data_IF_997405750055
#
_entry.id   IF_997405750055
#
_cell.length_a   1.000
_cell.length_b   1.000
_cell.length_c   1.000
_cell.angle_alpha   90.00
_cell.angle_beta   90.00
_cell.angle_gamma   90.00
#
_symmetry.space_group_name_H-M   'P 1'
#
loop_
_entity.id
_entity.type
_entity.pdbx_description
1 polymer ?
#
# COMPACT_ATOMS: atom_id res chain seq x y z
N UNK A 1 -22.86 1.52 1.05
CA UNK A 1 -21.18 2.11 1.82
C UNK A 1 -20.38 1.03 0.72
N UNK A 2 -19.63 2.43 0.20
CA UNK A 2 -18.55 1.96 -0.66
C UNK A 2 -17.65 0.87 -0.04
N UNK A 3 -16.88 0.13 -1.01
CA UNK A 3 -16.07 -0.80 -0.70
C UNK A 3 -15.06 -0.02 -0.25
N UNK A 4 -14.40 -0.23 0.76
CA UNK A 4 -12.70 0.82 0.93
C UNK A 4 -11.84 -0.87 0.54
N UNK A 5 -12.18 -1.65 0.56
CA UNK A 5 -10.51 -2.71 0.27
C UNK A 5 -10.63 -2.16 -1.59
N UNK A 6 -11.45 -2.01 -2.19
CA UNK A 6 -11.47 -1.39 -3.47
C UNK A 6 -10.92 -0.30 -3.83
N UNK A 7 -11.58 0.66 -3.13
CA UNK A 7 -10.95 2.02 -3.18
C UNK A 7 -9.50 1.76 -3.02
N UNK A 8 -9.45 1.47 -1.72
CA UNK A 8 -7.61 1.73 -1.04
C UNK A 8 -6.64 0.76 -2.24
N UNK A 9 -7.15 -0.77 -3.41
CA UNK A 9 -6.58 -0.87 -4.26
C UNK A 9 -6.28 -0.22 -5.40
N UNK A 10 -7.58 0.96 -5.51
CA UNK A 10 -7.30 1.91 -7.06
C UNK A 10 -6.48 2.96 -6.12
N UNK A 11 -6.40 3.11 -4.73
CA UNK A 11 -5.20 4.21 -4.36
C UNK A 11 -4.02 3.42 -4.74
N UNK A 12 -3.88 2.58 -4.28
CA UNK A 12 -2.41 2.18 -4.70
C UNK A 12 -2.03 1.33 -5.97
N UNK A 13 -2.76 1.45 -6.82
CA UNK A 13 -2.85 1.22 -8.46
C UNK A 13 -2.54 2.73 -8.96
N UNK A 14 -3.29 3.91 -8.42
CA UNK A 14 -2.65 5.06 -9.28
C UNK A 14 -1.79 5.68 -8.38
N UNK A 15 -1.18 5.03 -7.06
CA UNK A 15 0.36 5.72 -6.46
C UNK A 15 1.22 4.78 -7.82
N UNK A 16 1.04 3.71 -8.14
CA UNK A 16 1.98 2.70 -8.68
C UNK A 16 2.28 2.95 -9.74
N UNK A 17 1.38 3.24 -10.48
CA UNK A 17 1.07 3.90 -12.33
C UNK A 17 0.71 5.12 -12.61
N UNK A 18 -0.39 6.00 -11.79
CA UNK A 18 -1.17 6.96 -12.59
C UNK A 18 0.08 8.04 -12.31
N UNK A 19 -0.68 9.31 -13.40
CA UNK A 19 -0.41 10.30 -13.50
C UNK A 19 -0.98 11.61 -12.49
N UNK A 20 -1.86 10.91 -11.86
CA UNK A 20 -3.43 11.77 -11.44
C UNK A 20 -4.14 11.42 -11.22
N UNK A 21 -5.03 10.02 -10.96
CA UNK A 21 -6.29 9.93 -10.41
C UNK A 21 -7.11 10.09 -9.54
N UNK A 22 -8.44 10.57 -9.80
CA UNK A 22 -9.09 10.58 -9.13
C UNK A 22 -10.67 9.26 -8.89
N UNK A 23 -10.54 8.96 -7.87
CA UNK A 23 -11.31 7.75 -7.18
C UNK A 23 -12.85 8.44 -6.43
N UNK A 24 -13.49 8.54 -7.16
CA UNK A 24 -15.02 8.50 -6.54
C UNK A 24 -15.72 7.69 -6.00
N UNK A 25 -17.05 7.69 -5.45
CA UNK A 25 -17.65 6.84 -4.61
C UNK A 25 -17.09 6.40 -3.43
N UNK A 26 -16.25 7.10 -2.63
CA UNK A 26 -15.40 6.80 -1.63
C UNK A 26 -15.77 7.42 -0.41
N UNK A 27 -15.52 6.60 0.15
CA UNK A 27 -15.59 7.50 1.98
C UNK A 27 -14.19 7.88 2.95
N UNK A 28 -13.30 8.76 2.70
CA UNK A 28 -12.25 9.24 3.07
C UNK A 28 -11.94 8.58 4.28
N UNK A 29 -13.23 8.76 5.40
CA UNK A 29 -12.54 8.20 7.07
C UNK A 29 -12.49 6.43 6.79
N UNK A 30 -12.88 6.56 6.04
CA UNK A 30 -12.57 4.61 5.87
C UNK A 30 -11.29 4.25 5.35
N UNK A 31 -10.53 5.27 5.01
CA UNK A 31 -9.52 4.74 4.34
C UNK A 31 -8.14 6.16 4.71
N UNK A 32 -8.25 6.29 6.24
CA UNK A 32 -7.26 7.01 7.23
C UNK A 32 -6.39 6.11 7.17
N UNK A 33 -6.04 5.13 7.51
CA UNK A 33 -5.08 4.71 7.89
C UNK A 33 -3.95 4.37 6.58
N UNK A 34 -4.91 3.69 5.27
CA UNK A 34 -4.09 3.72 4.24
C UNK A 34 -3.43 4.93 3.88
N UNK A 35 -4.22 6.39 3.30
CA UNK A 35 -4.09 7.67 3.33
C UNK A 35 -2.46 8.40 4.05
N UNK A 36 -2.67 7.85 5.29
CA UNK A 36 -1.77 8.12 6.13
C UNK A 36 -0.23 7.81 6.10
N UNK A 37 -0.45 6.31 5.55
CA UNK A 37 1.09 5.47 5.01
C UNK A 37 1.41 5.73 3.68
N UNK A 38 0.43 6.08 2.61
CA UNK A 38 0.43 6.69 1.20
C UNK A 38 1.39 8.07 1.42
N UNK A 39 1.02 8.77 2.39
CA UNK A 39 1.41 10.28 2.81
C UNK A 39 2.86 10.35 3.17
N UNK A 40 2.90 9.36 4.49
CA UNK A 40 4.12 8.89 4.74
C UNK A 40 5.34 8.83 3.94
N UNK A 41 5.02 7.67 2.49
CA UNK A 41 5.87 7.16 1.51
C UNK A 41 6.29 8.24 0.61
N UNK A 42 5.25 9.46 0.72
CA UNK A 42 5.60 10.68 -0.13
C UNK A 42 4.59 10.67 -1.42
N UNK A 43 3.70 10.33 -0.86
CA UNK A 43 2.32 10.19 -2.18
C UNK A 43 1.31 11.60 -1.72
N UNK A 44 1.28 12.10 -3.00
CA UNK A 44 0.23 13.18 -3.02
C UNK A 44 -1.14 12.91 -2.61
N UNK A 45 -1.94 13.35 -2.04
CA UNK A 45 -3.64 12.37 -1.82
C UNK A 45 -4.25 13.73 -1.06
N UNK A 46 -4.99 14.30 -2.40
CA UNK A 46 -5.93 15.08 -1.87
C UNK A 46 -7.79 14.43 -1.39
N UNK A 47 -8.27 14.59 -0.42
CA UNK A 47 -9.25 14.11 0.15
C UNK A 47 -10.31 15.20 0.47
N UNK A 48 -11.49 14.89 -0.98
CA UNK A 48 -12.69 15.48 -1.08
C UNK A 48 -14.07 15.20 0.02
N UNK A 49 -14.82 15.14 -0.27
CA UNK A 49 -16.40 15.31 0.34
C UNK A 49 -16.71 13.19 0.42
N UNK A 50 -16.63 12.96 -1.12
CA UNK A 50 -16.75 11.54 -1.39
C UNK A 50 -15.98 10.99 -2.39
N UNK A 51 -14.70 11.43 -2.48
CA UNK A 51 -13.91 11.61 -3.77
C UNK A 51 -12.21 11.71 -2.67
N UNK A 52 -11.33 10.70 -4.04
CA UNK A 52 -9.93 10.84 -3.41
C UNK A 52 -8.96 11.15 -4.79
N UNK A 53 -8.46 12.02 -4.40
CA UNK A 53 -7.03 12.62 -6.05
C UNK A 53 -5.81 11.94 -5.52
N UNK A 54 -5.30 10.93 -6.30
CA UNK A 54 -3.97 10.28 -6.09
C UNK A 54 -3.05 11.03 -6.98
N UNK A 55 -1.52 11.34 -6.88
CA UNK A 55 -1.05 11.55 -7.42
C UNK A 55 0.36 11.44 -7.20
N UNK A 56 1.34 10.83 -8.00
CA UNK A 56 3.09 10.32 -7.91
C UNK A 56 3.45 12.26 -7.04
N UNK A 57 3.92 11.32 -6.11
CA UNK A 57 5.40 12.64 -5.33
C UNK A 57 6.47 12.14 -6.05
N UNK A 58 7.58 13.38 -6.17
CA UNK A 58 8.54 13.10 -6.49
C UNK A 58 9.70 12.05 -6.39
N UNK A 59 9.60 11.66 -4.90
CA UNK A 59 10.36 10.14 -4.89
C UNK A 59 9.69 9.78 -3.28
N UNK A 60 9.05 8.06 -3.61
CA UNK A 60 9.12 6.99 -2.92
C UNK A 60 9.78 6.95 -1.60
N UNK A 61 9.65 6.96 -0.25
CA UNK A 61 10.21 6.14 0.97
C UNK A 61 9.41 5.73 1.61
N UNK A 62 10.66 3.96 1.88
CA UNK A 62 10.02 2.70 2.57
C UNK A 62 9.55 3.76 3.88
N UNK A 63 8.07 2.99 3.64
CA UNK A 63 7.59 2.99 4.71
C UNK A 63 7.41 1.36 5.45
N UNK A 64 7.25 1.69 7.25
CA UNK A 64 6.71 0.21 7.73
C UNK A 64 4.75 0.14 7.68
N UNK A 65 4.57 -1.05 7.44
CA UNK A 65 3.35 -1.07 8.00
C UNK A 65 2.85 -2.26 8.60
N UNK A 66 1.66 -2.53 9.66
CA UNK A 66 1.34 -3.40 10.38
C UNK A 66 -0.10 -3.25 10.82
N UNK A 67 -0.76 -4.62 10.31
CA UNK A 67 -2.09 -4.74 10.06
C UNK A 67 -2.45 -4.69 11.15
N UNK A 68 -3.48 -4.19 11.57
CA UNK A 68 -4.27 -3.99 13.15
C UNK A 68 -6.02 -4.16 12.68
N UNK A 69 -7.23 -4.58 13.75
CA UNK A 69 -8.19 -4.59 13.46
C UNK A 69 -8.67 -2.78 13.38
N UNK A 70 -9.79 -2.81 12.26
CA UNK A 70 -10.54 -1.05 12.32
C UNK A 70 -10.53 -0.61 13.83
N UNK A 71 -9.61 0.57 13.32
CA UNK A 71 -9.38 1.89 12.36
C UNK A 71 -7.91 1.83 12.23
N UNK A 72 -7.19 0.49 12.08
CA UNK A 72 -6.20 0.47 11.87
C UNK A 72 -5.52 -0.06 10.60
N UNK A 73 -4.26 -0.16 9.51
CA UNK A 73 -4.20 -0.71 8.55
C UNK A 73 -4.63 -1.61 8.20
N UNK A 74 -5.93 -2.23 6.89
CA UNK A 74 -6.54 -3.41 7.37
C UNK A 74 -5.48 -4.61 6.48
N UNK A 75 -5.48 -5.41 6.77
CA UNK A 75 -4.63 -6.84 6.51
C UNK A 75 -5.32 -7.18 4.80
N UNK A 76 -6.46 -6.56 4.51
CA UNK A 76 -6.63 -6.88 3.12
C UNK A 76 -5.82 -6.06 2.17
N UNK A 77 -5.65 -5.08 2.30
CA UNK A 77 -4.76 -4.22 1.78
C UNK A 77 -2.83 -4.08 1.59
N UNK A 78 -2.88 -4.91 2.57
CA UNK A 78 -1.12 -5.33 2.81
C UNK A 78 -0.11 -5.68 1.55
N UNK A 79 -1.36 -6.77 0.97
CA UNK A 79 -0.88 -7.29 -0.49
C UNK A 79 -0.95 -6.46 -1.52
N UNK A 80 -1.53 -5.78 -1.67
CA UNK A 80 -1.49 -5.00 -3.04
C UNK A 80 -0.24 -3.74 -2.28
N UNK A 81 -0.61 -3.24 -1.37
CA UNK A 81 0.42 -2.09 -0.85
C UNK A 81 2.04 -2.51 -0.48
N UNK A 82 2.27 -4.27 -0.32
CA UNK A 82 3.84 -4.71 -0.87
C UNK A 82 4.14 -4.56 -2.29
N UNK A 83 3.57 -4.64 -3.34
CA UNK A 83 3.48 -4.32 -4.66
C UNK A 83 3.73 -2.83 -4.61
N UNK A 84 3.20 -1.73 -4.33
CA UNK A 84 4.01 -0.67 -4.05
C UNK A 84 4.99 -0.42 -3.82
N UNK A 85 5.30 -1.05 -2.05
CA UNK A 85 6.74 -0.60 -1.57
C UNK A 85 8.00 -0.85 -2.30
N UNK A 86 7.72 -2.01 -3.47
CA UNK A 86 8.82 -2.57 -4.48
C UNK A 86 9.49 -0.80 -4.94
N UNK A 87 8.86 -0.50 -5.23
CA UNK A 87 9.01 0.96 -6.15
C UNK A 87 9.30 2.16 -4.75
N UNK A 88 9.41 1.79 -3.27
CA UNK A 88 9.75 2.51 -2.55
C UNK A 88 11.74 2.44 -2.43
N UNK A 89 12.39 4.18 -1.97
CA UNK A 89 13.61 3.60 -1.88
C UNK A 89 13.93 2.88 -0.39
N UNK A 90 14.74 2.33 -0.07
CA UNK A 90 14.97 1.39 1.11
C UNK A 90 14.44 0.16 1.65
N UNK A 91 14.28 -0.38 2.87
CA UNK A 91 13.89 -1.36 3.53
C UNK A 91 12.56 -0.79 4.04
N UNK A 92 11.45 -1.78 3.84
CA UNK A 92 10.46 -1.34 3.84
C UNK A 92 9.97 -2.70 5.06
N UNK A 93 9.26 -2.59 5.86
CA UNK A 93 8.77 -3.57 7.08
C UNK A 93 7.03 -3.98 6.38
N UNK A 94 6.68 -4.56 6.00
CA UNK A 94 5.18 -5.20 6.27
C UNK A 94 4.46 -6.95 7.25
N UNK A 95 4.14 -6.00 8.53
CA UNK A 95 3.77 -7.07 9.74
C UNK A 95 2.37 -7.40 9.30
N UNK A 96 1.73 -8.55 9.50
CA UNK A 96 0.26 -9.06 9.43
C UNK A 96 0.44 -9.63 10.70
N UNK A 97 -0.36 -8.98 11.50
CA UNK A 97 -1.24 -9.50 12.62
C UNK A 97 -2.11 -9.87 13.05
N UNK A 98 -3.09 -9.85 12.10
CA UNK A 98 -4.18 -10.66 11.66
C UNK A 98 -3.61 -11.95 11.36
N UNK A 99 -3.77 -12.24 10.32
CA UNK A 99 -3.05 -13.75 9.27
C UNK A 99 -1.56 -14.28 9.63
N UNK A 100 -1.06 -14.72 9.84
CA UNK A 100 0.30 -15.60 9.99
C UNK A 100 0.83 -15.84 9.01
N UNK A 101 0.00 -16.25 7.97
CA UNK A 101 0.39 -16.76 6.77
C UNK A 101 0.10 -15.98 5.66
N UNK A 102 -0.47 -14.56 5.43
CA UNK A 102 -0.36 -14.31 4.41
C UNK A 102 0.00 -13.51 3.48
N UNK A 103 1.22 -14.44 3.21
CA UNK A 103 2.62 -13.89 2.27
C UNK A 103 2.77 -14.56 0.86
N UNK A 104 1.61 -15.19 0.54
CA UNK A 104 1.82 -15.98 -0.91
C UNK A 104 1.70 -15.35 -1.89
N UNK A 105 1.74 -14.12 -2.07
CA UNK A 105 1.66 -13.47 -3.34
C UNK A 105 3.60 -13.04 -3.58
N UNK A 106 4.16 -12.98 -2.25
CA UNK A 106 5.63 -12.74 -2.34
C UNK A 106 6.53 -13.94 -3.63
N UNK A 107 6.13 -14.86 -3.55
CA UNK A 107 6.74 -15.87 -5.00
C UNK A 107 6.61 -15.23 -5.56
N UNK A 108 5.53 -14.56 -6.41
CA UNK A 108 4.91 -14.79 -7.72
C UNK A 108 5.68 -13.10 -7.74
N UNK A 109 5.60 -11.80 -7.01
CA UNK A 109 7.12 -10.79 -6.81
C UNK A 109 8.41 -11.19 -6.99
N UNK A 110 8.84 -12.08 -6.48
CA UNK A 110 10.23 -12.49 -7.08
C UNK A 110 10.65 -12.92 -8.11
N UNK A 111 9.39 -13.54 -8.74
CA UNK A 111 9.68 -14.13 -10.64
C UNK A 111 9.73 -13.01 -11.45
N UNK A 112 9.31 -11.51 -10.57
CA UNK A 112 9.13 -10.46 -11.39
C UNK A 112 10.64 -9.57 -10.45
N UNK A 113 11.27 -9.74 -10.11
CA UNK A 113 12.48 -9.10 -9.60
C UNK A 113 12.57 -8.73 -8.28
N UNK A 114 11.47 -8.93 -7.56
CA UNK A 114 11.22 -7.95 -6.37
C UNK A 114 11.91 -8.56 -5.26
N UNK A 115 13.10 -7.81 -4.77
CA UNK A 115 13.96 -8.22 -3.57
C UNK A 115 13.01 -8.12 -1.97
N UNK A 116 12.11 -9.07 -1.66
CA UNK A 116 11.14 -9.38 -1.18
C UNK A 116 12.00 -10.71 0.36
N UNK A 117 12.01 -10.56 1.51
CA UNK A 117 12.59 -11.41 2.69
C UNK A 117 11.33 -12.00 3.56
N UNK A 118 11.40 -13.15 3.86
CA UNK A 118 9.81 -13.60 4.65
C UNK A 118 10.50 -14.44 5.83
N UNK A 119 9.97 -13.97 6.79
CA UNK A 119 10.59 -14.16 8.55
C UNK A 119 9.13 -14.04 8.97
N UNK A 120 8.74 -15.15 9.22
CA UNK A 120 6.94 -15.51 10.44
C UNK A 120 6.01 -15.06 10.06
N UNK A 121 5.69 -13.47 10.37
CA UNK A 121 4.54 -13.09 10.10
C UNK A 121 5.19 -11.62 9.21
N UNK A 122 6.36 -11.55 9.28
CA UNK A 122 6.97 -10.21 8.22
C UNK A 122 7.47 -10.81 7.29
N UNK A 123 7.44 -9.66 6.58
CA UNK A 123 8.08 -9.32 5.08
C UNK A 123 8.88 -7.74 4.99
N UNK A 124 10.04 -8.39 4.45
CA UNK A 124 11.02 -7.30 4.36
C UNK A 124 11.36 -7.16 2.45
N UNK A 125 10.85 -5.60 2.04
CA UNK A 125 10.73 -5.39 0.98
C UNK A 125 11.65 -4.26 0.85
N UNK A 126 12.66 -4.82 -0.34
CA UNK A 126 13.98 -3.85 -0.40
C UNK A 126 13.76 -2.92 -2.15
N UNK A 127 13.40 -1.50 -1.61
CA UNK A 127 13.44 -0.64 -3.07
C UNK A 127 14.52 -0.15 -3.62
N UNK A 128 14.57 0.44 -4.33
CA UNK A 128 13.59 0.50 -5.61
C UNK A 128 13.77 -0.52 -6.04
N UNK A 129 13.52 -1.76 -7.51
CA UNK A 129 13.20 -2.76 -8.06
C UNK A 129 12.37 -2.28 -9.24
N UNK A 130 13.05 -3.10 -10.31
CA UNK A 130 11.80 -3.04 -11.43
C UNK A 130 11.31 -4.13 -11.79
N UNK A 131 10.29 -4.12 -11.75
CA UNK A 131 9.06 -5.04 -11.64
C UNK A 131 8.98 -5.88 -13.27
#
# INVERSE_FOLDING_TARGET
IPDRIEAGTFMILAAAVGEGILIDNVIPQHLESLTAKMREMGINIEAGDDQIFVSPGEKYKAVDIKTLVYPGFPTDLQQPFTSLLTKASGSSMVTDTIYGARFKHIDELRRMNAKIKVEGRAGIIDGPVQL
#
